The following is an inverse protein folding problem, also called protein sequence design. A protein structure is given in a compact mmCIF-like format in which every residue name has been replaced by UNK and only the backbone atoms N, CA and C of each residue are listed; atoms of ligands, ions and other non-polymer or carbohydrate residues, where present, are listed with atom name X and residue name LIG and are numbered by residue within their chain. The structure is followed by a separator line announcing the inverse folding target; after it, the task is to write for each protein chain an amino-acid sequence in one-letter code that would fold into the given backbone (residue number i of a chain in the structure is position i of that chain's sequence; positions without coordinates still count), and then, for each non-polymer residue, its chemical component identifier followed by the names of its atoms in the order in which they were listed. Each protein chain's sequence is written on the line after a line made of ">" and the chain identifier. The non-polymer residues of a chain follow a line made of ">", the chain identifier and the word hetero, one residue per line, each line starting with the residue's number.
data_IF_368868687747
#
_entry.id   IF_368868687747
#
_cell.length_a   1.000
_cell.length_b   1.000
_cell.length_c   1.000
_cell.angle_alpha   90.00
_cell.angle_beta   90.00
_cell.angle_gamma   90.00
#
_symmetry.space_group_name_H-M   'P 1'
#
loop_
_entity.id
_entity.type
_entity.pdbx_description
1 polymer ?
#
# COMPACT_ATOMS: atom_id res chain seq x y z
N UNK A 1 -34.87 44.55 10.53
CA UNK A 1 -33.76 43.59 10.13
C UNK A 1 -33.67 42.63 10.91
N UNK A 2 -34.31 42.01 10.71
CA UNK A 2 -34.42 40.51 10.12
C UNK A 2 -33.13 39.56 10.19
N UNK A 3 -33.42 38.37 10.79
CA UNK A 3 -32.44 36.96 10.46
C UNK A 3 -31.55 36.72 11.20
N UNK A 4 -31.24 35.50 11.44
CA UNK A 4 -31.54 34.51 10.86
C UNK A 4 -31.82 32.93 12.34
N UNK A 5 -32.60 32.42 12.23
CA UNK A 5 -32.52 31.05 13.19
C UNK A 5 -31.33 30.23 12.51
N UNK A 6 -30.67 29.68 13.94
CA UNK A 6 -29.70 28.48 13.51
C UNK A 6 -31.09 27.23 14.10
N UNK A 7 -31.01 26.51 13.18
CA UNK A 7 -31.82 25.60 12.87
C UNK A 7 -30.47 24.08 12.86
N UNK A 8 -29.91 24.36 13.81
CA UNK A 8 -28.88 23.00 13.52
C UNK A 8 -29.45 21.22 13.98
N UNK A 9 -30.21 21.18 12.72
CA UNK A 9 -30.87 20.36 12.49
C UNK A 9 -29.77 18.91 12.22
N UNK A 10 -28.88 18.22 13.22
CA UNK A 10 -28.56 17.34 12.76
C UNK A 10 -28.87 16.08 12.20
N UNK A 11 -29.50 15.98 10.68
CA UNK A 11 -29.86 14.50 10.56
C UNK A 11 -28.99 13.66 10.23
N UNK A 12 -29.08 13.07 11.68
CA UNK A 12 -28.60 11.77 12.40
C UNK A 12 -29.22 11.23 11.18
N UNK A 13 -28.77 10.44 9.88
CA UNK A 13 -28.83 9.12 8.83
C UNK A 13 -28.99 8.02 10.18
N UNK A 14 -30.22 8.03 10.23
CA UNK A 14 -30.58 6.09 11.12
C UNK A 14 -30.71 5.32 9.66
N UNK A 15 -29.41 4.79 10.24
CA UNK A 15 -29.18 3.41 9.69
C UNK A 15 -30.18 2.73 9.92
N UNK A 16 -30.94 2.47 8.62
CA UNK A 16 -32.10 1.81 8.79
C UNK A 16 -31.95 0.39 9.08
N UNK A 17 -32.24 -0.14 10.25
CA UNK A 17 -31.85 -1.32 10.91
C UNK A 17 -33.08 -2.56 10.03
N UNK A 18 -32.77 -3.38 8.86
CA UNK A 18 -33.93 -4.56 8.55
C UNK A 18 -34.77 -4.81 9.63
N UNK A 19 -35.99 -4.06 9.78
CA UNK A 19 -37.37 -4.15 10.51
C UNK A 19 -37.57 -5.58 10.17
N UNK A 20 -37.23 -6.46 11.71
CA UNK A 20 -38.04 -8.10 11.05
C UNK A 20 -39.33 -7.53 10.87
N UNK A 21 -40.16 -8.62 9.82
CA UNK A 21 -41.70 -8.88 9.47
C UNK A 21 -42.20 -7.72 9.32
N UNK A 22 -41.59 -6.90 8.02
CA UNK A 22 -42.16 -6.02 6.86
C UNK A 22 -41.59 -6.50 5.53
N UNK A 23 -42.94 -7.14 5.53
CA UNK A 23 -43.19 -8.03 4.27
C UNK A 23 -42.73 -7.13 2.84
N UNK A 24 -42.17 -7.67 2.73
CA UNK A 24 -41.06 -7.84 1.40
C UNK A 24 -41.92 -6.91 0.02
N UNK A 25 -41.66 -5.97 -0.59
CA UNK A 25 -42.48 -5.74 -1.97
C UNK A 25 -42.80 -7.34 -2.55
N UNK A 26 -43.43 -7.67 -3.22
CA UNK A 26 -43.86 -8.66 -4.19
C UNK A 26 -42.89 -8.65 -5.47
N UNK A 27 -42.85 -7.31 -5.90
CA UNK A 27 -42.35 -7.05 -7.48
C UNK A 27 -40.64 -6.34 -7.14
N UNK A 28 -39.98 -6.85 -6.55
CA UNK A 28 -38.85 -6.88 -6.33
C UNK A 28 -38.48 -8.28 -6.73
N UNK A 29 -38.46 -9.09 -8.33
CA UNK A 29 -38.51 -9.85 -9.24
C UNK A 29 -37.41 -10.87 -8.35
N UNK A 30 -38.14 -12.13 -8.63
CA UNK A 30 -37.42 -13.29 -8.16
C UNK A 30 -35.92 -13.09 -7.96
N UNK A 31 -35.16 -12.87 -7.47
CA UNK A 31 -33.74 -12.50 -7.31
C UNK A 31 -33.54 -12.07 -6.17
N UNK A 32 -33.08 -13.61 -5.24
CA UNK A 32 -32.25 -13.88 -3.70
C UNK A 32 -30.98 -12.86 -4.32
N UNK A 33 -30.43 -12.81 -2.78
CA UNK A 33 -29.32 -12.41 -2.61
C UNK A 33 -27.88 -13.12 -3.51
N UNK A 34 -28.38 -14.27 -4.41
CA UNK A 34 -27.87 -15.44 -4.54
C UNK A 34 -27.90 -15.54 -6.29
N UNK A 35 -29.24 -14.74 -6.77
CA UNK A 35 -29.83 -15.03 -8.20
C UNK A 35 -28.87 -13.66 -9.42
N UNK A 36 -27.66 -13.59 -9.15
CA UNK A 36 -27.31 -12.84 -10.19
C UNK A 36 -26.79 -13.57 -11.48
N UNK A 37 -27.44 -13.55 -12.71
CA UNK A 37 -26.62 -13.66 -13.14
C UNK A 37 -25.51 -12.89 -14.19
N UNK A 38 -24.33 -13.27 -14.24
CA UNK A 38 -23.28 -11.96 -15.05
C UNK A 38 -23.83 -11.87 -15.78
N UNK A 39 -23.09 -10.30 -16.29
CA UNK A 39 -24.10 -9.52 -17.16
C UNK A 39 -22.94 -10.43 -18.35
N UNK A 40 -23.71 -10.16 -19.61
CA UNK A 40 -23.11 -10.92 -20.68
C UNK A 40 -22.54 -9.60 -21.20
N UNK A 41 -21.26 -9.79 -20.65
CA UNK A 41 -19.87 -8.55 -20.95
C UNK A 41 -18.99 -9.69 -21.56
N UNK A 42 -19.00 -9.38 -22.88
CA UNK A 42 -17.41 -9.88 -23.49
C UNK A 42 -16.45 -9.67 -22.98
N UNK A 43 -15.81 -11.04 -22.16
CA UNK A 43 -15.02 -11.12 -21.42
C UNK A 43 -13.71 -10.68 -22.40
N UNK A 44 -13.62 -9.01 -22.21
CA UNK A 44 -12.04 -7.97 -22.17
C UNK A 44 -11.62 -8.38 -20.81
N UNK A 45 -10.67 -9.95 -21.56
CA UNK A 45 -9.61 -9.98 -20.55
C UNK A 45 -9.25 -8.89 -19.66
N UNK A 46 -8.88 -8.70 -18.61
CA UNK A 46 -8.41 -7.18 -18.31
C UNK A 46 -7.22 -7.28 -18.09
N UNK A 47 -6.02 -6.96 -19.21
CA UNK A 47 -4.56 -7.09 -18.96
C UNK A 47 -3.89 -5.46 -18.76
N UNK A 48 -3.49 -5.50 -17.18
CA UNK A 48 -2.90 -4.67 -16.70
C UNK A 48 -1.99 -3.70 -17.62
N UNK A 49 -2.17 -2.66 -17.88
CA UNK A 49 -0.89 -1.87 -18.94
C UNK A 49 0.65 -2.07 -18.52
N UNK A 50 1.26 -2.25 -19.49
CA UNK A 50 2.74 -2.77 -18.77
C UNK A 50 3.25 -1.66 -18.02
N UNK A 51 3.33 -1.63 -17.02
CA UNK A 51 4.33 -0.49 -15.94
C UNK A 51 5.41 0.03 -17.02
N UNK A 52 5.39 1.11 -17.63
CA UNK A 52 6.64 1.90 -17.76
C UNK A 52 8.15 1.50 -16.39
N UNK A 53 8.43 1.20 -17.15
CA UNK A 53 9.92 0.34 -16.77
C UNK A 53 10.18 0.15 -15.05
N UNK A 54 10.21 -1.39 -14.25
CA UNK A 54 10.26 -1.21 -13.19
C UNK A 54 10.81 0.07 -12.10
N UNK A 55 12.33 0.38 -12.91
CA UNK A 55 13.13 1.13 -11.94
C UNK A 55 13.14 2.68 -12.06
N UNK A 56 12.38 3.36 -12.95
CA UNK A 56 12.31 4.81 -13.50
C UNK A 56 11.85 5.84 -12.42
N UNK A 57 10.99 4.94 -11.11
CA UNK A 57 10.42 5.33 -10.25
C UNK A 57 11.33 5.05 -8.77
N UNK A 58 12.51 4.57 -8.96
CA UNK A 58 13.26 4.36 -7.90
C UNK A 58 13.05 5.45 -7.12
N UNK A 59 12.98 6.02 -5.84
CA UNK A 59 13.29 6.92 -5.56
C UNK A 59 15.23 6.71 -4.94
N UNK A 60 15.82 7.91 -5.14
CA UNK A 60 17.80 8.00 -5.31
C UNK A 60 17.88 7.25 -3.38
N UNK A 61 17.32 7.96 -2.55
CA UNK A 61 17.55 7.26 -1.04
C UNK A 61 17.18 5.79 -0.79
N UNK A 62 15.98 5.17 -1.38
CA UNK A 62 15.75 4.06 -1.40
C UNK A 62 16.87 3.27 -2.11
N UNK A 63 17.64 3.84 -3.33
CA UNK A 63 18.16 2.88 -4.04
C UNK A 63 19.54 2.82 -3.14
N UNK A 64 20.25 3.96 -2.60
CA UNK A 64 21.84 4.27 -1.95
C UNK A 64 21.72 3.41 -0.35
N UNK A 65 20.13 3.79 0.34
CA UNK A 65 20.09 2.64 1.20
C UNK A 65 20.37 0.94 1.14
N UNK A 66 19.53 0.56 -0.05
CA UNK A 66 19.43 -0.38 -0.01
C UNK A 66 21.00 -1.21 -0.77
N UNK A 67 21.95 -0.47 -1.18
CA UNK A 67 23.37 -0.55 -1.44
C UNK A 67 23.87 -0.39 -0.79
N UNK A 68 23.87 0.79 -0.09
CA UNK A 68 24.80 0.35 1.49
C UNK A 68 24.36 -0.67 2.51
N UNK A 69 23.51 -1.50 2.58
CA UNK A 69 22.57 -2.23 3.70
C UNK A 69 23.27 -3.66 3.14
N UNK A 70 22.79 -3.87 1.67
CA UNK A 70 23.44 -5.18 0.67
C UNK A 70 24.65 -5.26 0.42
N UNK A 71 25.20 -4.00 0.02
CA UNK A 71 26.95 -3.59 -0.29
C UNK A 71 27.67 -4.15 1.13
N UNK A 72 27.38 -3.40 1.91
CA UNK A 72 28.32 -3.48 3.66
C UNK A 72 28.05 -5.46 3.96
N UNK A 73 27.06 -5.99 3.84
CA UNK A 73 26.86 -7.45 4.19
C UNK A 73 27.43 -7.74 3.41
N UNK A 74 27.57 -7.88 1.75
CA UNK A 74 28.02 -8.47 0.77
C UNK A 74 29.84 -8.49 1.67
N UNK A 75 30.16 -7.32 1.40
CA UNK A 75 32.11 -6.19 1.82
C UNK A 75 32.21 -7.56 3.50
N UNK A 76 31.34 -7.51 4.34
CA UNK A 76 31.63 -8.09 5.47
C UNK A 76 31.78 -9.48 5.17
N UNK A 77 30.82 -10.49 4.39
CA UNK A 77 31.64 -11.62 4.33
C UNK A 77 32.47 -11.77 3.20
N UNK A 78 32.93 -11.39 1.71
CA UNK A 78 33.92 -11.31 1.28
C UNK A 78 35.24 -10.51 1.70
N UNK A 79 35.66 -9.46 2.17
CA UNK A 79 36.54 -9.31 3.10
C UNK A 79 37.79 -10.11 3.87
N UNK A 80 36.86 -11.01 4.67
CA UNK A 80 38.08 -11.60 5.59
C UNK A 80 38.97 -13.11 4.36
N UNK A 81 38.54 -13.09 3.63
CA UNK A 81 38.81 -14.12 2.46
C UNK A 81 39.98 -13.31 1.19
N UNK A 82 39.84 -12.15 1.58
CA UNK A 82 40.79 -11.64 0.48
C UNK A 82 42.04 -11.34 1.26
N UNK A 83 43.47 -11.78 0.36
CA UNK A 83 44.72 -11.71 0.72
C UNK A 83 45.67 -10.44 1.16
N UNK A 84 44.52 -9.55 1.96
CA UNK A 84 44.87 -8.19 2.03
C UNK A 84 44.90 -7.82 3.63
N UNK A 85 45.91 -7.53 3.91
CA UNK A 85 45.71 -6.67 5.58
C UNK A 85 44.95 -5.34 5.32
N UNK A 86 43.19 -5.14 6.69
CA UNK A 86 42.88 -4.32 6.65
C UNK A 86 43.45 -3.79 7.80
N UNK A 87 42.57 -2.10 7.63
CA UNK A 87 43.38 -1.14 9.16
C UNK A 87 41.75 -1.98 10.23
N UNK A 88 42.21 -1.99 11.50
CA UNK A 88 41.26 -2.46 12.08
C UNK A 88 39.85 -2.15 12.55
N UNK A 89 39.90 -0.80 11.72
CA UNK A 89 38.31 0.15 11.99
C UNK A 89 37.59 0.15 10.93
N UNK A 90 37.97 -0.87 9.72
CA UNK A 90 37.67 -1.07 8.72
C UNK A 90 36.17 -2.26 8.82
N UNK A 91 35.65 -3.19 9.73
CA UNK A 91 34.82 -3.51 10.08
C UNK A 91 33.62 -2.82 11.07
N UNK A 92 34.26 -2.07 11.75
CA UNK A 92 33.38 -1.12 12.59
C UNK A 92 32.77 -0.08 11.73
N UNK A 93 33.81 0.60 10.07
CA UNK A 93 33.04 1.29 9.21
C UNK A 93 31.93 0.34 8.26
N UNK A 94 32.40 -0.63 7.92
CA UNK A 94 31.31 -1.34 7.51
C UNK A 94 30.12 -1.68 7.91
N UNK A 95 30.02 -1.94 9.15
CA UNK A 95 28.87 -1.79 10.40
C UNK A 95 27.82 -0.47 10.34
N UNK A 96 29.06 0.44 10.18
CA UNK A 96 28.71 1.71 10.34
C UNK A 96 27.80 2.58 9.34
N UNK A 97 28.47 2.04 8.32
CA UNK A 97 27.49 2.00 6.38
C UNK A 97 26.38 1.23 6.58
N UNK A 98 26.43 0.02 7.00
CA UNK A 98 25.07 -0.94 6.98
C UNK A 98 23.76 0.01 7.89
N UNK A 99 24.40 0.36 9.39
CA UNK A 99 23.45 1.59 9.87
C UNK A 99 22.69 2.56 9.42
N UNK A 100 24.30 2.99 8.65
CA UNK A 100 23.53 4.43 7.98
C UNK A 100 22.36 3.91 6.47
N UNK A 101 23.05 3.03 5.79
CA UNK A 101 21.44 2.59 4.67
C UNK A 101 20.37 2.49 5.75
N UNK A 102 20.33 1.45 6.66
CA UNK A 102 18.93 1.24 7.32
C UNK A 102 18.70 2.29 7.68
N UNK A 103 19.17 3.65 8.35
CA UNK A 103 18.58 5.09 8.69
C UNK A 103 17.99 5.66 7.92
N UNK A 104 18.60 5.45 6.46
CA UNK A 104 17.74 6.22 5.33
C UNK A 104 16.81 5.04 4.62
N UNK A 105 16.66 4.05 4.81
CA UNK A 105 15.78 3.07 4.30
C UNK A 105 14.46 3.31 5.08
N UNK A 106 14.55 3.47 6.89
CA UNK A 106 13.39 3.97 7.35
C UNK A 106 13.00 5.17 7.47
N UNK A 107 13.71 6.33 6.90
CA UNK A 107 13.43 7.44 6.44
C UNK A 107 12.74 7.55 5.35
N UNK A 108 12.92 6.63 4.17
CA UNK A 108 11.95 6.20 3.07
C UNK A 108 10.62 5.92 3.01
N UNK A 109 10.22 4.66 4.33
CA UNK A 109 8.98 4.40 4.57
C UNK A 109 8.28 5.15 4.34
N UNK A 110 6.76 5.10 3.92
CA UNK A 110 6.11 5.79 3.65
C UNK A 110 4.77 5.60 5.30
N UNK A 111 5.04 6.58 5.83
CA UNK A 111 4.27 6.74 7.05
C UNK A 111 2.96 6.00 7.11
N UNK A 112 2.08 5.96 5.86
CA UNK A 112 0.74 5.57 5.92
C UNK A 112 0.63 4.61 4.50
N UNK A 113 0.17 3.57 4.71
CA UNK A 113 0.03 2.26 3.79
C UNK A 113 -1.18 2.90 2.99
N UNK A 114 -1.38 3.41 1.72
CA UNK A 114 -2.14 3.69 0.98
C UNK A 114 -3.19 2.50 1.22
N UNK A 115 -4.46 2.93 1.29
CA UNK A 115 -5.71 1.97 1.58
C UNK A 115 -5.73 0.87 0.92
N UNK A 116 -6.08 -0.24 1.46
CA UNK A 116 -6.24 -1.34 0.88
C UNK A 116 -7.36 -1.42 -0.64
N UNK A 117 -7.25 -0.73 -1.29
CA UNK A 117 -7.73 -0.86 -2.53
C UNK A 117 -7.48 -1.78 -3.34
N UNK A 118 -8.06 -2.84 -3.15
CA UNK A 118 -8.56 -4.55 -3.70
C UNK A 118 -8.19 -4.61 -5.46
N UNK A 119 -7.94 -3.07 -6.28
CA UNK A 119 -7.38 -3.30 -7.37
C UNK A 119 -9.59 -3.21 -7.94
N UNK A 120 -10.34 -3.59 -6.80
CA UNK A 120 -11.85 -4.24 -7.24
C UNK A 120 -12.42 -2.61 -7.39
N UNK A 121 -12.69 -2.51 -9.14
CA UNK A 121 -13.53 -1.60 -9.57
C UNK A 121 -14.76 -2.06 -10.01
N UNK A 122 -15.90 -1.62 -9.07
CA UNK A 122 -17.09 -2.18 -9.07
C UNK A 122 -17.93 -1.51 -10.15
#
# INVERSE_FOLDING_TARGET
>A
MSNSREDGHHYRRRTARPQPGRPVPKNLGQRGPRDFTPAAEEEEDFRPPNPKSPVAGAKPGVVVGALLVLGGIVCLIVFPFLPVGFPGWTTAALIAAILLGLVVLFMQMPAKRAGSDDGARV
#
